data_IF_443776776043
#
_entry.id   IF_443776776043
#
_cell.length_a   1.000
_cell.length_b   1.000
_cell.length_c   1.000
_cell.angle_alpha   90.00
_cell.angle_beta   90.00
_cell.angle_gamma   90.00
#
_symmetry.space_group_name_H-M   'P 1'
#
loop_
_entity.id
_entity.type
_entity.pdbx_description
1 polymer ?
#
# COMPACT_ATOMS: atom_id res chain seq x y z
N UNK A 1 -1.80 4.18 -24.04
CA UNK A 1 -1.06 2.94 -23.66
C UNK A 1 -1.46 2.11 -24.49
N UNK A 2 -3.46 1.62 -24.84
CA UNK A 2 -3.91 0.66 -25.40
C UNK A 2 -3.52 1.00 -26.74
N UNK A 3 -3.34 1.74 -27.67
CA UNK A 3 -2.41 2.18 -29.07
C UNK A 3 -1.22 1.26 -29.58
N UNK A 4 -0.10 1.53 -28.11
CA UNK A 4 0.77 1.10 -28.53
C UNK A 4 0.96 -0.79 -28.01
N UNK A 5 -0.11 -0.91 -27.69
CA UNK A 5 0.22 -2.28 -27.21
C UNK A 5 0.75 -2.68 -25.51
N UNK A 6 1.03 -1.80 -25.13
CA UNK A 6 1.83 -1.68 -23.83
C UNK A 6 2.01 -0.74 -22.84
N UNK A 7 1.90 -1.09 -21.66
CA UNK A 7 1.89 -0.27 -20.35
C UNK A 7 2.63 -0.85 -19.08
N UNK A 8 2.78 -0.69 -17.96
CA UNK A 8 2.63 -0.44 -16.37
C UNK A 8 2.01 0.26 -15.90
N UNK A 9 1.38 0.08 -15.24
CA UNK A 9 0.14 0.92 -14.60
C UNK A 9 0.42 -0.17 -12.32
N UNK A 10 1.31 0.91 -12.12
CA UNK A 10 1.54 0.51 -10.06
C UNK A 10 0.77 1.85 -9.52
N UNK A 11 -0.50 1.01 -9.12
CA UNK A 11 -0.91 1.94 -7.54
C UNK A 11 -0.62 1.43 -6.33
N UNK A 12 -0.55 2.69 -6.03
CA UNK A 12 -0.33 2.97 -4.38
C UNK A 12 -1.35 3.10 -3.36
N UNK A 13 -2.00 1.87 -3.00
CA UNK A 13 -3.25 1.64 -2.48
C UNK A 13 -2.89 1.82 -0.54
N UNK A 14 -3.12 0.74 0.13
CA UNK A 14 -2.97 0.70 1.55
C UNK A 14 -3.05 -0.46 1.86
N UNK A 15 -2.51 -0.99 2.90
CA UNK A 15 -3.46 -2.62 3.76
C UNK A 15 -5.12 -2.10 4.06
N UNK A 16 -5.39 -1.18 4.49
CA UNK A 16 -6.37 -0.83 4.29
C UNK A 16 -7.27 -0.40 2.99
N UNK A 17 -7.25 -1.51 2.04
CA UNK A 17 -7.38 -2.25 0.73
C UNK A 17 -7.94 -3.39 1.07
N UNK A 18 -7.51 -3.91 2.36
CA UNK A 18 -7.26 -5.73 2.98
C UNK A 18 -8.63 -5.62 4.04
N UNK A 19 -8.12 -4.77 5.13
CA UNK A 19 -8.50 -4.61 6.54
C UNK A 19 -9.14 -3.13 6.56
N UNK A 20 -9.84 -3.24 7.64
CA UNK A 20 -10.46 -1.74 8.10
C UNK A 20 -9.95 -1.38 9.22
N UNK A 21 -9.84 0.11 9.66
CA UNK A 21 -9.76 0.37 11.14
C UNK A 21 -11.01 1.62 11.53
N UNK A 22 -11.20 1.24 12.80
CA UNK A 22 -12.39 2.54 12.65
C UNK A 22 -12.22 4.06 12.60
N UNK A 23 -13.26 4.47 12.66
CA UNK A 23 -12.83 6.13 12.23
C UNK A 23 -12.18 6.57 10.92
N UNK A 24 -12.10 5.57 9.98
CA UNK A 24 -11.51 5.68 8.44
C UNK A 24 -12.31 5.22 7.29
N UNK A 25 -13.83 5.44 7.70
CA UNK A 25 -14.63 4.75 6.70
C UNK A 25 -14.31 5.14 5.49
N UNK A 26 -14.09 6.72 4.96
CA UNK A 26 -13.74 7.03 3.71
C UNK A 26 -13.14 6.66 2.93
N UNK A 27 -11.56 6.80 3.62
CA UNK A 27 -10.45 6.13 3.60
C UNK A 27 -10.47 4.59 2.84
N UNK A 28 -10.76 3.80 3.58
CA UNK A 28 -11.54 2.71 3.34
C UNK A 28 -11.58 1.97 2.68
N UNK A 29 -12.58 2.98 1.56
CA UNK A 29 -13.81 2.70 0.74
C UNK A 29 -13.36 3.21 -0.57
N UNK A 30 -12.32 3.82 -0.32
CA UNK A 30 -11.60 4.46 -1.62
C UNK A 30 -10.36 3.58 -1.57
N UNK A 31 -10.04 2.94 -0.60
CA UNK A 31 -8.84 2.06 -1.12
C UNK A 31 -9.33 0.40 -1.66
N UNK A 32 -10.31 0.08 -1.01
CA UNK A 32 -10.84 -1.32 -1.64
C UNK A 32 -11.06 -0.82 -2.78
N UNK A 33 -12.06 0.30 -3.07
CA UNK A 33 -12.71 0.49 -4.40
C UNK A 33 -11.68 0.97 -5.66
N UNK A 34 -10.32 1.11 -4.86
CA UNK A 34 -8.44 1.16 -6.14
C UNK A 34 -8.55 -0.45 -6.48
N UNK A 35 -8.68 -0.91 -5.32
CA UNK A 35 -8.21 -2.23 -5.78
C UNK A 35 -9.08 -3.21 -6.81
N UNK A 36 -10.74 -2.55 -6.49
CA UNK A 36 -11.49 -3.44 -7.01
C UNK A 36 -11.45 -2.59 -8.88
N UNK A 37 -10.98 -1.37 -9.06
CA UNK A 37 -11.05 -0.93 -9.90
C UNK A 37 -9.27 -1.62 -10.66
N UNK A 38 -8.50 -1.55 -9.89
CA UNK A 38 -8.10 -2.39 -10.60
C UNK A 38 -7.66 -3.76 -11.42
N UNK A 39 -8.86 -4.86 -10.82
CA UNK A 39 -8.91 -5.81 -11.09
C UNK A 39 -9.51 -5.67 -12.65
N UNK A 40 -10.59 -4.71 -12.18
CA UNK A 40 -11.60 -4.27 -13.59
C UNK A 40 -10.38 -4.06 -15.63
N UNK A 41 -9.95 -2.96 -14.81
CA UNK A 41 -8.80 -2.38 -15.64
C UNK A 41 -8.09 -3.57 -16.32
N UNK A 42 -7.80 -4.66 -15.38
CA UNK A 42 -6.28 -6.09 -15.89
C UNK A 42 -7.04 -6.74 -16.83
N UNK A 43 -8.77 -7.03 -16.40
CA UNK A 43 -9.67 -7.93 -17.28
C UNK A 43 -9.61 -7.14 -18.67
N UNK A 44 -10.26 -6.27 -18.39
CA UNK A 44 -10.29 -4.50 -19.74
C UNK A 44 -8.60 -4.92 -20.81
N UNK A 45 -8.03 -5.22 -20.42
CA UNK A 45 -6.48 -5.07 -20.80
C UNK A 45 -5.71 -6.06 -20.96
N UNK A 46 -6.52 -7.51 -21.13
CA UNK A 46 -5.43 -8.60 -20.90
C UNK A 46 -5.18 -8.90 -22.35
N UNK A 47 -5.99 -8.17 -23.09
CA UNK A 47 -5.57 -8.75 -25.17
C UNK A 47 -4.49 -7.96 -25.33
N UNK A 48 -3.51 -7.17 -24.31
CA UNK A 48 -2.55 -6.57 -24.74
C UNK A 48 -1.25 -6.88 -23.36
N UNK A 49 0.05 -5.93 -23.36
CA UNK A 49 0.86 -6.37 -22.85
C UNK A 49 0.80 -4.91 -21.66
N UNK A 50 -0.33 -4.34 -21.50
CA UNK A 50 -0.73 -3.51 -20.27
C UNK A 50 -0.73 -3.89 -18.80
N UNK A 51 -0.36 -3.80 -18.30
CA UNK A 51 -0.62 -4.56 -16.47
C UNK A 51 -1.01 -3.52 -15.77
N UNK A 52 -1.90 -3.83 -14.67
CA UNK A 52 -2.05 -2.92 -13.44
C UNK A 52 -1.87 -4.06 -12.38
N UNK A 53 -0.81 -3.29 -11.64
CA UNK A 53 -0.87 -3.53 -9.45
C UNK A 53 -0.98 -2.85 -8.84
N UNK A 54 -1.30 -3.27 -7.64
CA UNK A 54 -1.57 -2.30 -6.71
C UNK A 54 -0.84 -2.80 -5.58
N UNK A 55 -0.04 -1.94 -4.77
CA UNK A 55 1.38 -2.04 -3.69
C UNK A 55 0.23 -1.50 -2.63
N UNK A 56 -0.17 -2.59 -1.35
CA UNK A 56 -0.72 -1.95 -0.45
C UNK A 56 0.13 -2.06 1.00
N UNK A 57 0.88 -0.77 1.23
CA UNK A 57 1.80 -0.74 2.06
C UNK A 57 1.34 -0.65 3.41
N UNK A 58 1.81 -0.88 4.67
CA UNK A 58 1.45 -0.40 5.99
C UNK A 58 2.01 1.12 6.39
N UNK A 59 2.43 1.27 7.57
CA UNK A 59 3.01 2.89 7.58
C UNK A 59 4.27 2.85 7.11
N UNK A 60 4.19 3.86 6.01
CA UNK A 60 5.52 3.95 5.50
C UNK A 60 6.06 5.44 6.09
N UNK A 61 7.64 5.21 6.13
CA UNK A 61 8.17 6.76 7.51
C UNK A 61 8.49 7.56 6.07
N UNK A 62 7.65 8.66 6.49
CA UNK A 62 7.25 9.87 5.59
C UNK A 62 6.80 11.46 6.73
N UNK A 63 6.95 12.43 6.21
CA UNK A 63 6.56 13.64 7.04
C UNK A 63 5.44 13.76 7.42
N UNK A 64 4.62 12.90 6.58
CA UNK A 64 3.06 12.80 7.09
C UNK A 64 2.87 11.91 8.62
N UNK A 65 3.42 10.74 7.78
CA UNK A 65 3.43 10.00 9.57
C UNK A 65 4.75 10.51 10.22
N UNK A 66 5.33 11.32 10.14
CA UNK A 66 6.11 12.31 11.50
C UNK A 66 5.19 13.24 12.00
N UNK A 67 4.47 13.73 11.31
CA UNK A 67 3.38 15.00 11.61
C UNK A 67 2.11 14.38 12.37
N UNK A 68 2.05 12.74 11.61
CA UNK A 68 1.09 12.14 12.59
C UNK A 68 1.47 11.58 13.90
N UNK A 69 2.77 11.65 13.93
CA UNK A 69 3.29 10.84 15.36
C UNK A 69 3.34 12.15 16.63
N UNK A 70 3.27 13.42 16.04
CA UNK A 70 3.77 14.49 16.98
C UNK A 70 2.19 14.62 17.30
N UNK A 71 1.70 14.75 16.27
CA UNK A 71 -0.12 15.17 16.93
C UNK A 71 -0.79 14.18 17.70
N UNK A 72 -0.49 12.89 17.70
CA UNK A 72 -0.72 11.70 18.26
C UNK A 72 -0.29 11.51 19.65
N UNK A 73 0.80 12.02 19.84
CA UNK A 73 1.44 12.28 20.71
C UNK A 73 1.16 13.31 22.05
N UNK A 74 0.73 14.61 21.38
CA UNK A 74 0.48 15.64 22.15
C UNK A 74 -1.08 15.69 22.56
N UNK A 75 -2.06 14.89 21.58
CA UNK A 75 -3.48 14.30 21.66
C UNK A 75 -3.64 13.11 22.58
N UNK A 76 -2.74 12.36 22.82
CA UNK A 76 -3.27 11.22 23.98
C UNK A 76 -1.96 11.31 24.99
N UNK A 77 -1.24 12.35 25.47
CA UNK A 77 -0.23 12.57 26.34
C UNK A 77 0.61 11.67 26.70
N UNK A 78 1.47 10.90 25.70
CA UNK A 78 2.25 9.78 25.57
C UNK A 78 3.24 10.59 24.89
N UNK A 79 4.80 9.88 24.63
CA UNK A 79 5.89 10.02 24.32
C UNK A 79 5.66 9.98 22.57
N UNK A 80 6.33 10.67 21.81
CA UNK A 80 6.25 10.22 20.57
C UNK A 80 6.66 8.91 20.15
N UNK A 81 8.09 7.93 20.90
CA UNK A 81 8.23 6.99 20.91
C UNK A 81 7.41 5.80 21.01
N UNK A 82 6.42 6.05 22.16
CA UNK A 82 5.18 5.20 22.74
C UNK A 82 4.14 5.29 21.33
N UNK A 83 4.08 6.34 20.65
CA UNK A 83 3.08 6.65 19.63
C UNK A 83 3.80 5.50 18.67
N UNK A 84 5.04 5.45 18.59
CA UNK A 84 5.36 4.59 17.26
C UNK A 84 5.44 3.40 17.63
N UNK A 85 5.71 2.83 18.97
CA UNK A 85 5.96 1.60 19.18
C UNK A 85 4.28 1.14 19.81
N UNK A 86 3.83 1.56 20.35
CA UNK A 86 1.98 0.94 20.63
C UNK A 86 1.13 1.12 20.02
N UNK A 87 1.06 1.95 19.35
CA UNK A 87 -0.05 2.62 18.16
C UNK A 87 0.67 2.35 16.51
N UNK A 88 1.27 3.00 16.09
CA UNK A 88 1.59 2.16 14.80
C UNK A 88 2.41 1.47 14.32
N UNK A 89 3.69 1.00 15.28
CA UNK A 89 3.96 -0.49 15.06
C UNK A 89 3.59 -1.68 15.53
N UNK A 90 2.77 -1.04 16.45
CA UNK A 90 2.03 -2.39 17.69
C UNK A 90 1.26 -3.25 16.62
N UNK A 91 0.45 -3.15 15.15
CA UNK A 91 -0.14 -4.29 14.57
C UNK A 91 0.73 -5.13 13.63
N UNK A 92 2.33 -4.43 13.67
CA UNK A 92 2.81 -4.80 12.30
C UNK A 92 4.15 -5.88 13.47
N UNK A 93 3.99 -7.15 13.33
CA UNK A 93 4.85 -7.98 13.87
C UNK A 93 6.27 -7.63 13.97
N UNK A 94 6.69 -7.53 12.67
CA UNK A 94 7.82 -6.82 12.55
C UNK A 94 8.40 -5.85 13.23
N UNK A 95 7.73 -4.94 13.86
CA UNK A 95 7.85 -3.79 14.31
C UNK A 95 8.67 -2.43 13.76
N UNK A 96 8.74 -2.27 12.15
CA UNK A 96 9.82 -1.59 11.97
C UNK A 96 8.69 -0.78 10.50
N UNK A 97 9.01 0.26 10.42
CA UNK A 97 8.62 0.91 8.92
C UNK A 97 8.46 0.67 8.30
N UNK A 98 7.90 0.19 6.86
CA UNK A 98 8.52 0.44 5.42
C UNK A 98 9.51 1.29 4.52
N UNK A 99 10.25 1.16 4.30
CA UNK A 99 11.16 1.92 3.75
C UNK A 99 10.96 2.38 2.22
N UNK A 100 11.40 3.34 1.75
CA UNK A 100 10.94 3.77 0.76
C UNK A 100 11.94 3.06 -0.77
N UNK A 101 13.32 2.06 -0.06
CA UNK A 101 13.86 1.57 -0.92
C UNK A 101 12.79 -0.05 -1.20
N UNK A 102 12.48 -0.37 -0.02
CA UNK A 102 11.51 -1.96 -0.07
C UNK A 102 10.34 -1.58 -1.66
N UNK A 103 9.71 -0.01 -1.18
CA UNK A 103 8.72 0.25 -2.39
C UNK A 103 8.97 0.63 -3.55
N UNK A 104 10.15 1.68 -4.23
CA UNK A 104 10.58 1.06 -4.87
C UNK A 104 11.64 -0.06 -5.85
N UNK A 105 11.80 -1.05 -4.96
CA UNK A 105 12.32 -2.19 -5.23
C UNK A 105 10.84 -2.85 -5.68
N UNK A 106 9.88 -3.35 -5.02
CA UNK A 106 9.05 -3.90 -5.49
C UNK A 106 7.97 -2.76 -6.82
N UNK A 107 8.55 -1.85 -7.00
CA UNK A 107 7.69 -0.90 -7.78
C UNK A 107 8.69 -1.25 -9.67
N UNK A 108 9.80 -1.00 -8.74
CA UNK A 108 10.95 -1.99 -9.88
C UNK A 108 10.99 -3.31 -10.47
N UNK A 109 10.47 -4.13 -9.88
CA UNK A 109 10.19 -5.60 -10.14
C UNK A 109 8.71 -5.60 -11.06
N UNK A 110 7.63 -4.92 -10.46
CA UNK A 110 6.63 -4.77 -11.16
C UNK A 110 6.83 -3.86 -12.24
N UNK A 111 7.18 -3.28 -12.99
CA UNK A 111 7.51 -2.60 -14.53
C UNK A 111 8.52 -3.43 -14.98
N UNK A 112 9.28 -4.42 -14.62
CA UNK A 112 10.03 -5.30 -15.13
C UNK A 112 9.53 -6.05 -15.88
N UNK A 113 10.25 -6.90 -17.22
CA UNK A 113 9.70 -8.18 -17.78
C UNK A 113 8.92 -9.43 -16.91
N UNK A 114 10.25 -9.39 -15.43
CA UNK A 114 9.72 -10.46 -14.85
C UNK A 114 8.42 -10.55 -14.27
N UNK A 115 7.88 -9.81 -14.29
CA UNK A 115 6.43 -9.04 -13.74
C UNK A 115 5.54 -9.20 -14.66
N UNK A 116 5.68 -9.57 -16.39
CA UNK A 116 4.93 -9.72 -17.11
C UNK A 116 3.81 -10.09 -17.33
N UNK A 117 3.17 -11.47 -16.36
CA UNK A 117 2.21 -12.06 -16.51
C UNK A 117 1.18 -11.62 -15.41
N UNK A 118 1.66 -10.56 -14.66
CA UNK A 118 1.56 -9.93 -13.32
C UNK A 118 0.43 -8.92 -13.48
N UNK A 119 -1.02 -9.34 -13.49
CA UNK A 119 -1.88 -8.19 -13.65
C UNK A 119 -3.04 -8.02 -12.66
N UNK A 120 -3.70 -7.22 -11.80
CA UNK A 120 -4.59 -6.82 -11.55
C UNK A 120 -4.35 -7.97 -9.80
N UNK A 121 -2.74 -7.74 -9.56
CA UNK A 121 -2.46 -8.50 -8.09
C UNK A 121 -2.34 -6.85 -7.33
N UNK A 122 -2.58 -7.76 -6.19
CA UNK A 122 -2.32 -6.91 -4.85
C UNK A 122 -0.51 -7.24 -3.98
N UNK A 123 -0.19 -6.44 -3.84
CA UNK A 123 1.21 -6.96 -3.11
C UNK A 123 1.38 -6.13 -1.79
N UNK A 124 1.15 -6.90 -0.43
CA UNK A 124 1.39 -6.20 0.83
C UNK A 124 2.51 -6.42 1.34
N UNK A 125 3.05 -4.93 1.82
CA UNK A 125 3.80 -4.43 2.02
C UNK A 125 3.51 -4.08 3.48
N UNK A 126 3.67 -5.07 4.65
CA UNK A 126 2.71 -4.78 6.10
C UNK A 126 3.61 -5.05 7.36
N UNK A 127 4.47 -5.45 7.24
CA UNK A 127 5.62 -6.44 8.48
C UNK A 127 4.33 -7.17 9.00
N UNK A 128 3.70 -8.21 8.03
CA UNK A 128 2.60 -9.07 8.90
C UNK A 128 1.32 -8.72 9.59
N UNK A 129 1.37 -7.48 9.45
CA UNK A 129 0.17 -6.87 9.98
C UNK A 129 -1.28 -7.79 9.55
N UNK A 130 -1.37 -7.92 8.05
CA UNK A 130 -2.20 -9.02 7.59
C UNK A 130 -2.66 -10.10 7.61
N UNK A 131 -1.49 -11.18 8.19
CA UNK A 131 -1.49 -12.63 8.07
C UNK A 131 -1.76 -12.62 9.93
N UNK A 132 -2.19 -12.01 11.00
CA UNK A 132 -2.63 -12.92 11.83
C UNK A 132 -4.43 -12.43 12.19
#
# INVERSE_FOLDING_TARGET
MRERGFGRIVNIGSIHALVASPFKSAYVAAKHGLVGFSKVIALETADTDITINTICPSYVKTPLVDSQIADQARTRGISEAEVVSQVMLKPMPKGVFIGFDELAGVTAFLISPAARNMTGQTLVLDGGWTVQ
#
